data_IF_485900593594
#
_entry.id   IF_485900593594
#
_cell.length_a   1.000
_cell.length_b   1.000
_cell.length_c   1.000
_cell.angle_alpha   90.00
_cell.angle_beta   90.00
_cell.angle_gamma   90.00
#
_symmetry.space_group_name_H-M   'P 1'
#
loop_
_entity.id
_entity.type
_entity.pdbx_description
1 polymer ?
#
# COMPACT_ATOMS: atom_id res chain seq x y z
N UNK A 1 -3.70 34.96 15.38
CA UNK A 1 -5.05 33.47 15.49
C UNK A 1 -5.98 34.39 15.16
N UNK A 2 -7.11 34.48 14.10
CA UNK A 2 -8.49 35.28 14.02
C UNK A 2 -9.49 34.10 14.84
N UNK A 3 -10.05 35.20 15.60
CA UNK A 3 -11.43 34.97 16.00
C UNK A 3 -12.53 34.58 15.17
N UNK A 4 -13.23 34.85 13.76
CA UNK A 4 -13.96 33.95 13.15
C UNK A 4 -13.37 33.81 11.92
N UNK A 5 -13.54 32.59 11.42
CA UNK A 5 -12.90 31.69 9.97
C UNK A 5 -13.49 32.64 9.05
N UNK A 6 -14.12 33.67 8.80
CA UNK A 6 -14.89 34.91 7.70
C UNK A 6 -13.58 35.74 7.50
N UNK A 7 -13.06 36.22 8.81
CA UNK A 7 -12.15 37.15 8.92
C UNK A 7 -10.41 36.59 8.11
N UNK A 8 -10.26 35.22 8.12
CA UNK A 8 -9.49 34.76 7.33
C UNK A 8 -9.64 34.87 5.78
N UNK A 9 -8.32 36.10 5.55
CA UNK A 9 -8.48 36.56 4.04
C UNK A 9 -7.72 35.38 2.63
N UNK A 10 -7.35 34.74 3.38
CA UNK A 10 -6.45 33.30 2.94
C UNK A 10 -7.20 32.57 2.88
N UNK A 11 -8.45 32.14 3.24
CA UNK A 11 -9.02 30.85 3.48
C UNK A 11 -10.37 30.87 2.03
N UNK A 12 -10.35 29.76 1.74
CA UNK A 12 -11.40 29.58 0.58
C UNK A 12 -12.97 29.57 1.34
N UNK A 13 -12.92 29.61 2.60
CA UNK A 13 -14.34 29.89 3.22
C UNK A 13 -15.40 30.44 2.47
N UNK A 14 -15.22 32.37 2.55
CA UNK A 14 -15.85 32.98 1.80
C UNK A 14 -16.46 32.82 0.49
N UNK A 15 -15.58 31.47 0.14
CA UNK A 15 -15.83 31.05 -1.32
C UNK A 15 -17.51 30.27 -1.20
N UNK A 16 -16.99 28.92 -0.46
CA UNK A 16 -18.63 28.55 -0.20
C UNK A 16 -19.81 28.50 0.57
N UNK A 17 -19.54 30.01 1.13
CA UNK A 17 -20.43 30.79 1.54
C UNK A 17 -21.00 31.65 0.85
N UNK A 18 -20.65 31.67 -0.16
CA UNK A 18 -20.94 33.12 -1.49
C UNK A 18 -21.20 32.47 -2.59
N UNK A 19 -22.26 33.18 -2.90
CA UNK A 19 -23.14 32.82 -4.29
C UNK A 19 -22.78 33.97 -5.53
N UNK A 20 -21.78 34.30 -5.35
CA UNK A 20 -21.19 35.15 -6.36
C UNK A 20 -19.94 34.34 -7.59
N UNK A 21 -20.54 34.98 -8.62
CA UNK A 21 -19.50 34.74 -9.62
C UNK A 21 -18.04 35.21 -9.55
N UNK A 22 -17.63 35.31 -8.82
CA UNK A 22 -16.03 36.35 -8.37
C UNK A 22 -15.67 34.25 -7.53
N UNK A 23 -16.37 33.54 -7.69
CA UNK A 23 -15.69 32.23 -6.78
C UNK A 23 -16.45 31.25 -7.92
N UNK A 24 -16.53 31.08 -9.64
CA UNK A 24 -16.83 30.27 -10.50
C UNK A 24 -15.70 29.66 -10.24
N UNK A 25 -14.42 29.89 -10.02
CA UNK A 25 -12.97 28.93 -10.44
C UNK A 25 -13.47 28.06 -9.28
N UNK A 26 -13.66 27.96 -7.91
CA UNK A 26 -14.18 26.64 -7.04
C UNK A 26 -14.97 26.16 -6.94
N UNK A 27 -14.58 24.80 -7.59
CA UNK A 27 -15.73 23.92 -7.62
C UNK A 27 -16.56 23.33 -6.21
N UNK A 28 -17.43 23.90 -6.19
CA UNK A 28 -17.45 23.22 -4.89
C UNK A 28 -19.38 21.89 -4.98
N UNK A 29 -19.33 22.01 -5.73
CA UNK A 29 -20.42 20.56 -6.10
C UNK A 29 -19.91 19.34 -6.02
N UNK A 30 -18.40 19.09 -5.93
CA UNK A 30 -18.03 18.01 -5.60
C UNK A 30 -18.27 17.97 -4.26
N UNK A 31 -17.83 18.78 -3.30
CA UNK A 31 -17.47 19.26 -1.77
C UNK A 31 -18.38 19.15 -1.21
N UNK A 32 -19.72 20.04 -1.62
CA UNK A 32 -21.30 19.81 -1.73
C UNK A 32 -21.65 18.79 -1.32
N UNK A 33 -21.61 17.68 -2.69
CA UNK A 33 -21.92 16.06 -2.73
C UNK A 33 -21.52 15.60 -1.49
N UNK A 34 -20.47 15.56 -1.55
CA UNK A 34 -20.04 14.71 0.27
C UNK A 34 -20.82 14.84 1.23
N UNK A 35 -21.47 16.29 1.79
CA UNK A 35 -22.03 16.84 2.78
C UNK A 35 -23.58 15.99 3.00
N UNK A 36 -24.41 16.69 1.60
CA UNK A 36 -26.08 16.31 1.04
C UNK A 36 -26.11 16.29 -0.09
N UNK A 37 -27.01 15.46 -1.00
CA UNK A 37 -27.68 15.55 -2.08
C UNK A 37 -28.33 16.83 -2.07
N UNK A 38 -29.32 17.39 -1.57
CA UNK A 38 -30.46 17.98 -1.28
C UNK A 38 -29.49 19.50 -1.42
N UNK A 39 -30.01 20.13 -2.66
CA UNK A 39 -29.08 21.53 -3.16
C UNK A 39 -29.45 22.53 -1.64
N UNK A 40 -30.74 22.74 -1.17
CA UNK A 40 -31.03 23.82 -0.24
C UNK A 40 -30.53 23.32 0.91
N UNK A 41 -30.32 22.60 1.13
CA UNK A 41 -29.35 22.15 2.75
C UNK A 41 -27.53 22.37 2.67
N UNK A 42 -27.04 22.42 1.63
CA UNK A 42 -25.50 22.79 1.22
C UNK A 42 -24.93 23.32 1.99
N UNK A 43 -26.08 24.58 2.50
CA UNK A 43 -24.76 25.88 3.11
C UNK A 43 -25.25 25.75 4.48
N UNK A 44 -26.23 25.23 5.38
CA UNK A 44 -26.42 24.59 6.30
C UNK A 44 -25.36 23.24 6.36
N UNK A 45 -25.24 22.37 6.24
CA UNK A 45 -24.33 21.12 6.25
C UNK A 45 -23.20 21.72 6.02
N UNK A 46 -22.54 22.75 5.54
CA UNK A 46 -21.09 23.29 5.56
C UNK A 46 -20.95 23.78 6.66
N UNK A 47 -22.02 24.57 7.17
CA UNK A 47 -21.81 25.42 8.67
C UNK A 47 -21.49 24.41 9.61
N UNK A 48 -22.30 23.67 9.65
CA UNK A 48 -22.52 22.72 10.89
C UNK A 48 -21.12 21.52 10.83
N UNK A 49 -20.99 21.36 9.58
CA UNK A 49 -19.33 20.49 9.46
C UNK A 49 -18.13 21.12 9.90
N UNK A 50 -18.39 22.48 9.49
CA UNK A 50 -16.95 23.78 9.95
C UNK A 50 -17.26 23.78 11.56
N UNK A 51 -18.29 23.32 11.85
CA UNK A 51 -18.52 23.76 13.40
C UNK A 51 -17.71 22.56 14.42
N UNK A 52 -18.12 21.42 13.43
CA UNK A 52 -17.86 19.89 14.19
C UNK A 52 -16.16 20.26 14.85
N UNK A 53 -16.20 19.01 15.78
CA UNK A 53 -14.84 19.15 16.22
C UNK A 53 -13.98 18.16 15.18
N UNK A 54 -12.55 18.08 14.99
CA UNK A 54 -11.69 16.91 14.52
C UNK A 54 -12.10 15.72 15.13
N UNK A 55 -12.42 15.12 14.63
CA UNK A 55 -12.12 13.65 15.15
C UNK A 55 -11.32 13.22 15.80
N UNK A 56 -11.30 12.33 16.90
CA UNK A 56 -10.04 12.29 17.85
C UNK A 56 -9.02 11.45 16.45
N UNK A 57 -9.42 10.30 15.98
CA UNK A 57 -8.86 9.70 15.09
C UNK A 57 -8.22 10.58 13.84
N UNK A 58 -8.51 11.63 13.44
CA UNK A 58 -8.03 12.50 12.79
C UNK A 58 -6.65 12.94 13.01
N UNK A 59 -7.27 13.89 14.04
CA UNK A 59 -5.98 14.36 15.40
C UNK A 59 -5.14 13.31 15.36
N UNK A 60 -5.67 12.10 16.09
CA UNK A 60 -4.17 10.99 15.99
C UNK A 60 -3.59 10.59 15.25
N UNK A 61 -4.26 10.62 13.92
CA UNK A 61 -2.95 10.35 13.18
C UNK A 61 -2.00 12.04 12.63
N UNK A 62 -2.80 12.81 12.13
CA UNK A 62 -2.00 14.30 12.36
C UNK A 62 -1.02 14.53 13.00
N UNK A 63 -1.25 13.81 14.34
CA UNK A 63 -0.31 14.04 15.71
C UNK A 63 1.41 13.18 15.12
N UNK A 64 0.92 12.28 14.49
CA UNK A 64 2.41 11.12 14.40
C UNK A 64 3.56 11.89 13.75
N UNK A 65 4.44 11.78 14.01
CA UNK A 65 5.68 11.87 13.64
C UNK A 65 5.76 11.32 12.05
N UNK A 66 5.66 10.44 12.21
CA UNK A 66 5.29 9.95 10.37
C UNK A 66 3.75 9.49 10.50
N UNK A 67 2.98 10.14 9.35
CA UNK A 67 1.76 10.48 8.68
C UNK A 67 1.74 9.24 7.61
N UNK A 68 0.70 8.01 7.97
CA UNK A 68 0.13 7.62 6.65
C UNK A 68 0.11 8.39 5.35
N UNK A 69 0.82 7.26 4.21
CA UNK A 69 0.93 7.99 2.83
C UNK A 69 -0.78 7.87 2.28
N UNK A 70 -1.51 7.25 2.71
CA UNK A 70 -3.20 6.93 2.51
C UNK A 70 -3.86 7.00 3.91
N UNK A 71 -4.60 8.05 3.76
CA UNK A 71 -5.96 8.35 5.04
C UNK A 71 -6.88 7.56 4.36
N UNK A 72 -8.23 7.27 4.85
CA UNK A 72 -9.54 6.86 4.72
C UNK A 72 -9.86 5.36 5.43
N UNK A 73 -10.88 5.36 5.27
CA UNK A 73 -11.73 3.92 6.15
C UNK A 73 -10.71 2.60 5.21
N UNK A 74 -10.77 1.47 5.91
CA UNK A 74 -10.23 0.74 5.67
C UNK A 74 -10.51 0.09 4.45
N UNK A 75 -11.64 -0.22 3.52
CA UNK A 75 -12.14 -0.19 2.31
C UNK A 75 -11.33 0.56 1.44
N UNK A 76 -11.08 1.77 1.47
CA UNK A 76 -10.59 2.56 0.93
C UNK A 76 -9.12 2.53 0.82
N UNK A 77 -8.42 2.04 1.63
CA UNK A 77 -6.95 1.77 1.64
C UNK A 77 -6.98 0.80 1.11
N UNK A 78 -7.51 -0.23 0.91
CA UNK A 78 -7.27 -1.23 0.25
C UNK A 78 -8.18 -1.08 -1.42
N UNK A 79 -9.26 -0.75 -1.80
CA UNK A 79 -8.81 -0.07 -2.69
C UNK A 79 -8.14 0.68 -4.17
N UNK A 80 -7.15 1.86 -3.05
CA UNK A 80 -6.12 2.29 -3.04
C UNK A 80 -4.60 1.57 -3.89
N UNK A 81 -4.58 0.27 -2.20
CA UNK A 81 -3.63 -0.70 -3.04
C UNK A 81 -3.57 -1.28 -4.25
N UNK A 82 -5.24 -1.73 -4.23
CA UNK A 82 -5.61 -2.54 -5.50
C UNK A 82 -5.25 -1.90 -6.68
N UNK A 83 -5.46 -0.54 -6.75
CA UNK A 83 -6.00 0.53 -7.92
C UNK A 83 -4.06 0.54 -8.28
N UNK A 84 -3.75 0.71 -7.06
CA UNK A 84 -1.99 1.30 -7.11
C UNK A 84 -0.82 0.33 -7.35
N UNK A 85 -1.13 -1.20 -7.21
CA UNK A 85 -0.04 -2.18 -6.72
C UNK A 85 0.55 -2.30 -7.92
N UNK A 86 0.35 -1.66 -9.54
CA UNK A 86 1.00 -1.90 -10.43
C UNK A 86 2.14 -0.82 -10.71
N UNK A 87 2.01 0.17 -9.89
CA UNK A 87 2.93 1.46 -10.12
C UNK A 87 4.38 0.77 -9.31
N UNK A 88 4.89 0.84 -10.55
CA UNK A 88 6.64 0.25 -10.31
C UNK A 88 6.91 0.78 -8.66
N UNK A 89 7.40 0.07 -8.05
CA UNK A 89 8.20 0.56 -6.69
C UNK A 89 9.46 1.28 -7.66
N UNK A 90 9.50 2.24 -6.84
CA UNK A 90 10.87 3.49 -7.17
C UNK A 90 11.82 3.12 -6.08
N UNK A 91 12.92 2.97 -6.11
CA UNK A 91 13.87 2.99 -4.86
C UNK A 91 14.11 4.28 -4.59
N UNK A 92 14.14 5.48 -5.52
CA UNK A 92 14.16 6.96 -4.30
C UNK A 92 12.35 6.95 -3.63
N UNK A 93 11.22 6.43 -3.52
CA UNK A 93 10.36 6.22 -3.03
C UNK A 93 9.81 5.68 -2.28
N UNK A 94 10.70 4.75 -0.80
CA UNK A 94 10.38 4.01 -0.13
C UNK A 94 9.26 3.39 -0.07
N UNK A 95 8.14 4.57 0.44
CA UNK A 95 7.13 4.75 1.00
C UNK A 95 6.16 4.02 0.12
N UNK A 96 6.24 3.85 -1.62
CA UNK A 96 5.32 2.77 -2.35
C UNK A 96 5.81 1.09 -2.19
N UNK A 97 6.30 0.76 -0.97
CA UNK A 97 6.44 -0.83 -0.22
C UNK A 97 5.03 -0.61 0.13
N UNK A 98 4.33 0.10 0.26
CA UNK A 98 2.75 -0.03 1.23
C UNK A 98 1.91 -0.56 0.24
N UNK A 99 2.41 -0.71 -1.03
CA UNK A 99 1.46 -0.75 -1.96
C UNK A 99 1.59 -2.38 -2.63
N UNK A 100 3.01 -3.24 -2.25
CA UNK A 100 2.96 -4.23 -2.30
C UNK A 100 3.06 -5.59 -1.44
N UNK A 101 2.68 -6.87 -1.33
CA UNK A 101 2.57 -7.45 -0.28
C UNK A 101 3.71 -8.06 0.83
N UNK A 102 3.32 -7.76 2.10
CA UNK A 102 4.07 -7.46 3.35
C UNK A 102 5.32 -9.07 3.06
N UNK A 103 5.98 -8.98 3.74
CA UNK A 103 7.03 -10.30 3.80
C UNK A 103 6.31 -11.55 4.06
N UNK A 104 5.88 -11.36 5.51
CA UNK A 104 4.42 -12.36 6.35
C UNK A 104 3.36 -12.65 4.81
N UNK A 105 3.29 -12.07 4.28
CA UNK A 105 2.08 -12.70 3.50
C UNK A 105 2.56 -13.29 2.25
N UNK A 106 3.76 -12.93 1.68
CA UNK A 106 5.05 -13.59 0.49
C UNK A 106 4.91 -15.11 1.12
N UNK A 107 5.95 -15.38 2.25
CA UNK A 107 5.97 -16.51 2.85
C UNK A 107 4.71 -17.54 3.10
N UNK A 108 4.09 -16.80 4.24
CA UNK A 108 2.48 -17.79 3.66
C UNK A 108 2.04 -18.12 2.48
N UNK A 109 1.88 -17.03 1.89
CA UNK A 109 1.34 -17.87 0.46
C UNK A 109 1.95 -18.63 -0.30
N UNK A 110 3.36 -18.96 0.05
CA UNK A 110 4.45 -19.70 -0.86
C UNK A 110 4.19 -21.30 0.10
N UNK A 111 4.08 -21.19 1.58
CA UNK A 111 3.61 -22.14 2.50
C UNK A 111 2.86 -22.96 2.03
N UNK A 112 1.22 -21.88 1.89
CA UNK A 112 0.26 -22.24 1.32
C UNK A 112 0.11 -23.67 0.32
N UNK A 113 0.87 -22.99 -0.61
CA UNK A 113 0.51 -23.52 -1.56
C UNK A 113 1.91 -24.87 -1.42
N UNK A 114 2.94 -24.77 -1.23
CA UNK A 114 3.72 -25.71 -1.14
C UNK A 114 3.30 -27.03 -0.03
N UNK A 115 2.77 -26.57 0.70
CA UNK A 115 2.04 -26.94 2.16
C UNK A 115 3.08 -27.29 3.12
N UNK A 116 3.60 -26.10 3.56
CA UNK A 116 5.12 -26.59 4.20
C UNK A 116 4.60 -25.63 5.27
N UNK A 117 5.83 -25.50 6.46
CA UNK A 117 5.53 -24.81 7.36
C UNK A 117 6.50 -23.95 7.68
N UNK A 118 6.26 -22.92 8.20
CA UNK A 118 7.04 -21.49 7.48
C UNK A 118 8.85 -21.63 8.24
N UNK A 119 9.11 -22.76 8.84
CA UNK A 119 10.08 -23.00 9.62
C UNK A 119 10.88 -23.73 8.14
N UNK A 120 10.34 -24.57 7.69
CA UNK A 120 11.19 -25.18 6.19
C UNK A 120 11.81 -24.40 5.23
N UNK A 121 11.42 -23.02 5.24
CA UNK A 121 11.66 -21.53 4.47
C UNK A 121 12.61 -21.44 5.05
N UNK A 122 13.55 -21.51 6.25
CA UNK A 122 14.61 -21.21 6.58
C UNK A 122 15.68 -22.92 6.95
N UNK A 123 15.30 -24.01 6.86
CA UNK A 123 15.89 -25.24 6.64
C UNK A 123 16.87 -25.05 5.93
N UNK A 124 18.01 -25.64 6.06
CA UNK A 124 19.55 -26.06 5.32
C UNK A 124 19.61 -27.69 4.95
N UNK A 125 18.88 -28.44 4.16
CA UNK A 125 19.25 -29.51 3.56
C UNK A 125 20.73 -29.76 2.94
N UNK A 126 21.44 -30.59 3.26
CA UNK A 126 22.28 -30.99 2.50
C UNK A 126 22.09 -31.94 0.94
N UNK A 127 22.63 -31.89 -0.30
CA UNK A 127 21.69 -32.53 -1.05
C UNK A 127 20.24 -32.57 -1.47
N UNK A 128 19.72 -31.32 -1.07
CA UNK A 128 17.98 -31.22 -1.69
C UNK A 128 18.09 -29.47 -1.82
N UNK A 129 17.49 -29.07 -2.76
CA UNK A 129 16.99 -27.50 -3.01
C UNK A 129 15.84 -27.55 -2.69
N UNK A 130 15.71 -26.40 -1.60
CA UNK A 130 14.67 -25.75 -1.42
C UNK A 130 13.98 -24.96 -1.93
N UNK A 131 12.75 -25.33 -3.00
CA UNK A 131 12.27 -25.01 -4.20
C UNK A 131 11.19 -23.68 -3.28
N UNK A 132 10.48 -24.30 -2.58
CA UNK A 132 9.64 -23.33 -1.59
C UNK A 132 10.27 -22.09 -1.25
N UNK A 133 11.38 -22.57 -0.91
CA UNK A 133 12.31 -21.15 -0.40
C UNK A 133 12.50 -20.64 -1.28
N UNK A 134 13.41 -20.58 -2.48
CA UNK A 134 13.70 -20.35 -3.70
C UNK A 134 12.21 -19.52 -4.04
N UNK A 135 11.18 -20.44 -4.41
CA UNK A 135 10.05 -19.45 -4.69
C UNK A 135 9.95 -18.06 -4.17
N UNK A 136 10.14 -18.27 -2.66
CA UNK A 136 9.78 -17.28 -1.95
C UNK A 136 10.19 -15.96 -1.59
N UNK A 137 12.07 -16.19 -2.20
CA UNK A 137 13.22 -15.70 -2.37
C UNK A 137 12.85 -14.61 -3.55
N UNK A 138 12.47 -15.55 -4.97
CA UNK A 138 12.05 -15.18 -6.18
C UNK A 138 10.94 -13.83 -5.87
N UNK A 139 9.78 -14.49 -5.43
CA UNK A 139 8.28 -13.63 -5.00
C UNK A 139 8.97 -12.24 -4.81
N UNK A 140 9.47 -12.32 -3.34
CA UNK A 140 10.18 -10.91 -2.25
C UNK A 140 11.18 -10.20 -3.68
N UNK A 141 11.60 -10.90 -4.24
CA UNK A 141 12.38 -10.01 -5.20
C UNK A 141 11.85 -9.19 -6.32
N UNK A 142 10.82 -10.17 -7.05
CA UNK A 142 9.97 -9.59 -7.47
C UNK A 142 8.79 -8.59 -7.48
N UNK A 143 7.94 -8.85 -6.43
CA UNK A 143 7.30 -7.96 -5.96
C UNK A 143 7.59 -6.62 -4.74
N UNK A 144 8.58 -7.12 -4.19
CA UNK A 144 8.61 -5.95 -3.62
C UNK A 144 10.30 -5.43 -3.90
N UNK A 145 11.07 -5.99 -4.34
CA UNK A 145 12.68 -5.23 -5.05
C UNK A 145 13.00 -4.93 -4.07
N UNK A 146 12.99 -5.92 -3.08
CA UNK A 146 13.98 -5.45 -1.33
C UNK A 146 15.52 -6.02 -2.19
N UNK A 147 16.18 -5.46 -0.94
CA UNK A 147 17.42 -5.49 -1.48
C UNK A 147 18.27 -6.88 -0.97
N UNK A 148 19.25 -7.40 -2.17
CA UNK A 148 19.38 -8.93 -1.41
C UNK A 148 20.43 -9.10 -0.44
N UNK A 149 20.66 -7.34 0.69
CA UNK A 149 21.15 -7.85 1.71
C UNK A 149 19.77 -7.70 2.60
N UNK A 150 19.14 -7.48 2.84
CA UNK A 150 17.72 -7.47 3.05
C UNK A 150 16.88 -8.78 2.84
N UNK A 151 17.13 -9.68 1.73
CA UNK A 151 16.85 -10.93 1.64
C UNK A 151 17.43 -11.87 2.26
N UNK A 152 18.52 -11.54 2.07
CA UNK A 152 19.47 -12.52 2.58
C UNK A 152 19.20 -13.23 4.05
N UNK A 153 19.39 -11.71 4.84
CA UNK A 153 18.76 -11.28 6.40
C UNK A 153 17.51 -11.95 6.75
N UNK A 154 16.26 -12.17 6.13
CA UNK A 154 15.21 -12.46 6.02
C UNK A 154 15.52 -13.95 5.89
N UNK A 155 15.29 -14.51 5.11
CA UNK A 155 15.55 -16.09 4.96
C UNK A 155 16.22 -16.80 5.52
N UNK A 156 17.79 -15.99 6.05
CA UNK A 156 18.83 -16.56 6.51
C UNK A 156 19.71 -17.29 5.47
N UNK A 157 19.83 -16.72 4.43
CA UNK A 157 20.95 -16.95 3.58
C UNK A 157 22.59 -16.19 3.90
N UNK A 158 23.36 -16.93 3.72
CA UNK A 158 24.86 -16.66 4.32
C UNK A 158 25.42 -14.82 3.71
N UNK A 159 25.22 -15.61 2.26
CA UNK A 159 25.76 -14.39 0.98
C UNK A 159 25.03 -13.47 0.20
N UNK A 160 24.40 -12.36 -0.15
CA UNK A 160 24.02 -11.55 -1.24
C UNK A 160 24.49 -12.29 -2.50
N UNK A 161 25.53 -12.91 -2.92
CA UNK A 161 25.84 -13.60 -3.98
C UNK A 161 24.74 -15.29 -3.97
N UNK A 162 24.75 -15.94 -2.85
CA UNK A 162 23.95 -16.84 -2.93
C UNK A 162 22.17 -16.38 -3.13
N UNK A 163 22.00 -15.46 -2.72
CA UNK A 163 20.31 -14.57 -2.87
C UNK A 163 20.30 -14.37 -4.58
N UNK A 164 21.66 -13.57 -4.96
CA UNK A 164 21.60 -13.69 -6.37
C UNK A 164 21.65 -14.87 -7.30
N UNK A 165 21.95 -15.61 -7.17
CA UNK A 165 21.88 -17.02 -7.94
C UNK A 165 21.00 -17.88 -7.33
N UNK A 166 20.10 -18.32 -6.71
CA UNK A 166 18.52 -18.43 -6.09
C UNK A 166 17.84 -17.54 -7.36
N UNK A 167 17.91 -16.33 -7.06
CA UNK A 167 16.53 -15.45 -8.03
C UNK A 167 17.12 -15.79 -9.37
N UNK A 168 18.47 -15.66 -9.94
CA UNK A 168 18.54 -16.46 -11.29
C UNK A 168 18.34 -17.55 -11.75
N UNK A 169 18.57 -18.99 -11.08
CA UNK A 169 18.33 -20.02 -11.26
C UNK A 169 16.74 -19.81 -11.32
N UNK A 170 16.19 -19.72 -10.47
CA UNK A 170 14.17 -19.84 -10.33
C UNK A 170 13.63 -19.25 -11.72
N UNK A 171 14.23 -17.92 -11.75
CA UNK A 171 14.17 -17.17 -13.12
C UNK A 171 13.86 -18.12 -14.07
N UNK A 172 15.08 -18.94 -14.64
CA UNK A 172 15.20 -20.18 -15.44
C UNK A 172 14.49 -20.94 -15.49
N UNK A 173 14.49 -21.79 -14.29
CA UNK A 173 13.67 -22.92 -13.96
C UNK A 173 11.93 -22.19 -13.90
N UNK A 174 11.60 -21.06 -13.62
CA UNK A 174 10.19 -21.37 -14.31
C UNK A 174 10.05 -20.96 -15.48
N UNK A 175 10.76 -20.52 -16.02
CA UNK A 175 10.52 -20.90 -17.94
C UNK A 175 10.25 -22.31 -18.06
N UNK A 176 11.02 -22.98 -17.95
CA UNK A 176 11.45 -24.57 -17.87
C UNK A 176 10.61 -25.35 -17.71
N UNK A 177 10.03 -25.19 -16.21
CA UNK A 177 9.35 -26.03 -15.52
C UNK A 177 7.78 -25.41 -15.76
N UNK A 178 6.51 -26.14 -16.35
CA UNK A 178 5.48 -26.02 -16.47
C UNK A 178 4.34 -25.44 -14.74
N UNK A 179 5.32 -26.99 -13.86
CA UNK A 179 4.75 -27.41 -12.73
C UNK A 179 5.49 -25.97 -11.72
N UNK A 180 6.56 -25.42 -11.61
CA UNK A 180 6.93 -24.37 -11.05
C UNK A 180 6.39 -23.31 -11.36
N UNK A 181 5.96 -22.98 -13.11
CA UNK A 181 5.41 -22.00 -13.30
C UNK A 181 3.85 -21.62 -12.82
N UNK A 182 2.76 -23.16 -12.72
CA UNK A 182 1.36 -23.06 -12.47
C UNK A 182 1.81 -22.97 -10.43
N UNK A 183 3.07 -22.98 -9.85
CA UNK A 183 3.25 -22.80 -8.03
C UNK A 183 3.43 -21.63 -7.71
N UNK A 184 3.92 -20.70 -8.75
CA UNK A 184 4.34 -19.15 -9.13
C UNK A 184 2.94 -18.51 -9.14
N UNK A 185 2.35 -18.76 -10.17
CA UNK A 185 1.85 -18.00 -10.78
C UNK A 185 0.17 -18.18 -9.39
N UNK A 186 0.31 -19.46 -8.71
CA UNK A 186 -1.09 -19.81 -7.66
C UNK A 186 -0.29 -19.02 -6.63
N UNK A 187 0.70 -18.53 -5.97
CA UNK A 187 0.90 -18.04 -5.03
C UNK A 187 0.67 -16.47 -5.54
N UNK A 188 1.28 -16.16 -6.39
CA UNK A 188 0.85 -14.47 -6.74
C UNK A 188 -1.17 -14.40 -6.72
N UNK A 189 -1.47 -15.03 -6.87
CA UNK A 189 -3.10 -15.50 -6.78
C UNK A 189 -3.83 -15.26 -5.68
N UNK A 190 -2.58 -15.62 -4.73
CA UNK A 190 -3.04 -15.46 -3.52
C UNK A 190 -2.88 -13.98 -2.52
N UNK A 191 -1.96 -13.73 -3.40
CA UNK A 191 -1.18 -12.13 -3.12
C UNK A 191 -1.52 -11.09 -3.49
N UNK A 192 -2.20 -11.53 -4.56
CA UNK A 192 -3.42 -10.30 -5.73
C UNK A 192 -4.63 -10.22 -4.82
#
# INVERSE_FOLDING_TARGET
>A
MVDRLEDYAWSSHNGYLSKSSKWNWLNKEAFFGLLTDVKSKRLAEYREFIREEDSDDIVGVFSKKKMPIILGAEKFIEWAKEKYTGCSIQEEIPETKVLVPSRKKIKDSVCKVYNVDIGSLYGIHRGVTNEARNVAIYLTRLLRRDSLKEIGKEFKVSSYSSVSSIIEKTKVDVVRSKKLKKQVNKARKILS
#
